data_IF_217466627987
#
_entry.id   IF_217466627987
#
_cell.length_a   1.000
_cell.length_b   1.000
_cell.length_c   1.000
_cell.angle_alpha   90.00
_cell.angle_beta   90.00
_cell.angle_gamma   90.00
#
_symmetry.space_group_name_H-M   'P 1'
#
loop_
_entity.id
_entity.type
_entity.pdbx_description
1 polymer ?
#
# COMPACT_ATOMS: atom_id res chain seq x y z
N UNK A 1 20.44 10.22 5.72
CA UNK A 1 19.89 10.23 4.50
C UNK A 1 18.43 10.70 4.55
N UNK A 2 18.08 11.78 3.62
CA UNK A 2 16.83 12.52 3.89
C UNK A 2 15.69 11.71 3.34
N UNK A 3 14.39 11.61 3.75
CA UNK A 3 13.72 11.35 3.06
C UNK A 3 13.21 11.13 1.24
N UNK A 4 13.48 12.70 0.92
CA UNK A 4 13.64 12.77 -0.06
C UNK A 4 14.48 12.05 -0.92
N UNK A 5 16.28 11.94 -0.53
CA UNK A 5 17.20 11.70 -1.16
C UNK A 5 16.10 9.34 -1.17
N UNK A 6 16.09 9.12 -0.11
CA UNK A 6 15.45 7.78 -0.22
C UNK A 6 14.78 7.87 -1.66
N UNK A 7 13.54 8.16 -1.13
CA UNK A 7 12.02 7.90 -2.21
C UNK A 7 12.66 8.07 -3.68
N UNK A 8 13.62 9.24 -3.92
CA UNK A 8 14.29 8.97 -5.55
C UNK A 8 15.03 7.99 -5.73
N UNK A 9 16.01 7.43 -4.75
CA UNK A 9 16.69 6.33 -4.92
C UNK A 9 16.12 4.67 -4.99
N UNK A 10 14.97 4.57 -4.16
CA UNK A 10 14.31 3.82 -4.33
C UNK A 10 12.84 3.55 -5.46
N UNK A 11 13.01 4.54 -6.06
CA UNK A 11 12.12 4.93 -7.50
C UNK A 11 12.90 4.78 -8.99
N UNK A 12 13.91 4.94 -8.69
CA UNK A 12 15.30 4.96 -9.86
C UNK A 12 15.95 3.55 -9.25
N UNK A 13 16.05 2.55 -8.09
CA UNK A 13 16.43 1.82 -8.29
C UNK A 13 15.37 0.47 -8.31
N UNK A 14 14.22 0.65 -8.05
CA UNK A 14 12.99 -0.54 -7.54
C UNK A 14 13.15 -1.18 -6.37
N UNK A 15 14.64 -0.79 -5.73
CA UNK A 15 15.09 -1.53 -4.67
C UNK A 15 14.42 -0.91 -2.68
N UNK A 16 13.72 -1.61 -2.30
CA UNK A 16 13.74 -1.17 -0.84
C UNK A 16 15.21 -1.84 -0.34
N UNK A 17 15.53 -0.79 0.83
CA UNK A 17 16.79 -1.60 1.71
C UNK A 17 15.71 -2.82 2.73
N UNK A 18 16.35 -3.62 3.16
CA UNK A 18 16.12 -4.95 3.58
C UNK A 18 15.50 -4.50 4.94
N UNK A 19 15.95 -3.60 5.56
CA UNK A 19 15.35 -2.62 6.69
C UNK A 19 14.23 -2.27 7.19
N UNK A 20 14.01 -1.81 6.02
CA UNK A 20 12.94 -0.57 5.53
C UNK A 20 11.48 -2.18 4.82
N UNK A 21 11.81 -3.11 4.51
CA UNK A 21 11.17 -4.19 4.22
C UNK A 21 9.97 -5.23 5.23
N UNK A 22 10.87 -4.74 6.63
CA UNK A 22 9.87 -5.05 7.44
C UNK A 22 8.67 -4.22 7.87
N UNK A 23 7.37 -5.52 8.38
CA UNK A 23 5.99 -4.89 8.92
C UNK A 23 5.61 -5.58 10.04
N UNK A 24 5.00 -4.74 11.20
CA UNK A 24 4.93 -5.55 12.32
C UNK A 24 3.04 -6.18 11.78
N UNK A 25 2.97 -7.10 12.16
CA UNK A 25 1.61 -7.68 11.69
C UNK A 25 0.47 -8.01 12.96
N UNK A 26 -0.47 -7.49 12.65
CA UNK A 26 -1.83 -7.31 13.87
C UNK A 26 -3.05 -8.12 13.96
N UNK A 27 -3.17 -8.69 14.21
CA UNK A 27 -4.25 -9.61 14.08
C UNK A 27 -5.85 -8.36 14.38
N UNK A 28 -6.61 -8.14 13.40
CA UNK A 28 -7.72 -7.20 13.98
C UNK A 28 -8.85 -8.21 13.73
N UNK A 29 -10.09 -8.34 15.08
CA UNK A 29 -10.99 -9.36 14.84
C UNK A 29 -12.36 -8.41 14.31
N UNK A 30 -12.76 -9.80 13.33
CA UNK A 30 -13.65 -8.82 12.26
C UNK A 30 -15.04 -9.50 12.61
N UNK A 31 -15.41 -10.75 13.09
CA UNK A 31 -16.59 -11.02 13.39
C UNK A 31 -16.74 -12.65 13.89
N UNK A 32 -17.60 -12.48 14.57
CA UNK A 32 -18.00 -14.49 14.91
C UNK A 32 -17.68 -14.66 16.46
N UNK A 33 -16.97 -15.69 16.82
CA UNK A 33 -16.67 -16.05 17.73
C UNK A 33 -15.16 -15.44 18.27
N UNK A 34 -14.57 -14.99 19.13
CA UNK A 34 -13.24 -14.67 19.32
C UNK A 34 -12.09 -15.61 19.80
N UNK A 35 -12.96 -16.77 20.00
CA UNK A 35 -11.62 -18.03 20.45
C UNK A 35 -10.98 -18.54 19.05
N UNK A 36 -11.51 -18.52 17.90
CA UNK A 36 -11.31 -18.97 16.75
C UNK A 36 -10.79 -17.82 15.71
N UNK A 37 -9.71 -18.42 15.28
CA UNK A 37 -8.44 -17.81 14.81
C UNK A 37 -8.93 -16.90 13.47
N UNK A 38 -10.08 -17.82 12.80
CA UNK A 38 -10.58 -17.72 11.35
C UNK A 38 -11.36 -16.34 11.25
N UNK A 39 -11.41 -15.63 12.85
CA UNK A 39 -12.30 -14.67 13.11
C UNK A 39 -11.67 -13.31 13.18
N UNK A 40 -10.40 -13.55 12.61
CA UNK A 40 -9.40 -12.36 12.89
C UNK A 40 -8.59 -12.05 11.49
N UNK A 41 -8.76 -10.56 10.95
CA UNK A 41 -7.85 -10.56 9.56
C UNK A 41 -6.60 -9.97 9.51
N UNK A 42 -5.09 -10.35 9.80
CA UNK A 42 -3.81 -10.11 9.69
C UNK A 42 -3.90 -8.74 8.88
N UNK A 43 -3.40 -7.67 9.45
CA UNK A 43 -3.08 -6.45 9.04
C UNK A 43 -1.61 -6.27 9.15
N UNK A 44 -0.75 -5.46 7.91
CA UNK A 44 0.76 -4.91 8.30
C UNK A 44 0.72 -3.79 8.27
N UNK A 45 1.27 -3.49 9.37
CA UNK A 45 1.66 -2.32 9.71
C UNK A 45 3.19 -1.92 9.16
N UNK A 46 3.14 -0.86 8.32
CA UNK A 46 4.15 -0.81 7.63
C UNK A 46 4.89 0.51 7.82
N UNK A 47 6.02 0.80 7.83
CA UNK A 47 6.86 2.24 7.99
C UNK A 47 6.25 3.72 7.44
N UNK A 48 5.92 4.44 7.96
CA UNK A 48 5.22 5.88 7.54
C UNK A 48 6.07 6.10 6.63
N UNK A 49 7.02 6.21 6.34
CA UNK A 49 7.97 6.40 5.21
C UNK A 49 7.40 5.95 4.35
N UNK A 50 7.71 4.25 4.33
CA UNK A 50 7.09 3.71 3.22
C UNK A 50 5.08 3.71 2.96
N UNK A 51 4.59 4.34 3.97
CA UNK A 51 3.15 4.24 3.92
C UNK A 51 3.06 5.54 2.81
N UNK A 52 3.93 6.69 3.00
CA UNK A 52 3.99 7.42 1.99
C UNK A 52 4.71 7.58 0.81
N UNK A 53 5.57 6.62 0.37
CA UNK A 53 5.70 6.28 -0.65
C UNK A 53 5.01 5.64 -1.65
N UNK A 54 4.09 4.77 -1.23
CA UNK A 54 3.12 4.10 -1.74
C UNK A 54 2.01 4.80 -2.26
N UNK A 55 1.81 5.56 -0.84
CA UNK A 55 1.00 6.81 -2.05
C UNK A 55 0.89 7.41 -3.18
N UNK A 56 2.13 7.88 -2.77
CA UNK A 56 3.18 8.65 -4.22
C UNK A 56 2.70 7.66 -5.20
N UNK A 57 3.39 6.45 -5.09
CA UNK A 57 3.72 5.57 -6.27
C UNK A 57 2.26 5.06 -7.04
N UNK A 58 0.74 5.00 -6.14
CA UNK A 58 -0.45 4.63 -6.11
C UNK A 58 -0.68 6.14 -7.25
N UNK A 59 -0.82 6.95 -6.78
CA UNK A 59 -0.95 8.30 -7.75
C UNK A 59 -0.83 8.22 -8.86
N UNK A 60 0.73 7.95 -9.43
CA UNK A 60 1.23 7.83 -10.55
C UNK A 60 0.87 6.89 -10.72
N UNK A 61 0.46 5.32 -10.98
CA UNK A 61 0.09 4.51 -11.16
C UNK A 61 -1.71 4.84 -11.82
N UNK A 62 -2.66 4.94 -10.49
CA UNK A 62 -3.95 5.41 -11.05
C UNK A 62 -4.42 6.44 -12.05
N UNK A 63 -3.11 7.51 -12.01
CA UNK A 63 -3.23 8.85 -12.95
C UNK A 63 -3.16 7.99 -14.62
N UNK A 64 -1.99 7.34 -14.76
CA UNK A 64 -1.18 6.98 -15.75
C UNK A 64 -2.46 6.02 -16.46
N UNK A 65 -3.40 4.78 -15.15
CA UNK A 65 -4.13 4.16 -15.89
C UNK A 65 -5.57 4.96 -16.28
N UNK A 66 -6.20 5.58 -15.93
CA UNK A 66 -7.17 6.59 -16.00
C UNK A 66 -6.82 7.47 -17.47
N UNK A 67 -5.60 8.22 -17.58
CA UNK A 67 -5.20 8.66 -18.99
C UNK A 67 -4.95 7.52 -19.99
N UNK A 68 -4.42 6.37 -20.22
CA UNK A 68 -4.59 5.64 -20.87
C UNK A 68 -5.53 4.58 -21.20
N UNK A 69 -7.12 5.19 -20.69
CA UNK A 69 -8.22 4.77 -20.45
C UNK A 69 -7.65 2.78 -20.27
N UNK A 70 -7.34 2.31 -19.27
CA UNK A 70 -6.83 0.83 -18.65
C UNK A 70 -7.76 0.74 -17.37
N UNK A 71 -8.28 1.49 -17.27
CA UNK A 71 -9.55 0.76 -16.03
C UNK A 71 -10.62 0.70 -16.53
N UNK A 72 -10.99 -0.43 -16.42
CA UNK A 72 -12.32 -0.68 -16.97
C UNK A 72 -13.98 0.04 -16.52
N UNK A 73 -14.74 0.07 -17.10
CA UNK A 73 -16.01 0.67 -17.20
C UNK A 73 -17.09 0.48 -15.37
N UNK A 74 -16.61 -1.13 -15.20
CA UNK A 74 -16.92 -1.25 -13.94
C UNK A 74 -16.36 -1.95 -12.86
N UNK A 75 -15.32 -1.02 -12.66
CA UNK A 75 -14.25 -1.01 -11.84
C UNK A 75 -14.72 0.16 -10.96
N UNK A 76 -15.56 0.23 -9.61
CA UNK A 76 -15.82 0.97 -8.48
C UNK A 76 -15.16 0.81 -7.50
N UNK A 77 -14.11 -0.16 -7.08
CA UNK A 77 -13.65 -0.36 -6.11
C UNK A 77 -12.14 0.13 -6.01
N UNK A 78 -11.78 0.77 -5.69
CA UNK A 78 -10.04 1.59 -5.07
C UNK A 78 -9.97 2.54 -6.17
N UNK A 79 -11.07 3.13 -6.94
CA UNK A 79 -10.92 4.28 -7.62
C UNK A 79 -10.71 5.48 -6.75
N UNK A 80 -10.61 6.47 -7.57
CA UNK A 80 -10.61 7.91 -6.31
C UNK A 80 -12.34 8.35 -6.81
N UNK A 81 -12.79 8.63 -5.19
CA UNK A 81 -14.43 9.09 -5.24
C UNK A 81 -14.61 9.86 -5.63
N UNK A 82 -15.49 10.06 -6.98
CA UNK A 82 -15.99 11.27 -7.61
C UNK A 82 -16.59 12.56 -6.57
#
# INVERSE_FOLDING_TARGET
>A
MTLHKLFNKLLATGKIPSNKKNATIVLLFKKGDYCDSENYIPISLTNTACKVLKNIIKKIIVNHFAKNNIIYKSQHEFMEKC
#
